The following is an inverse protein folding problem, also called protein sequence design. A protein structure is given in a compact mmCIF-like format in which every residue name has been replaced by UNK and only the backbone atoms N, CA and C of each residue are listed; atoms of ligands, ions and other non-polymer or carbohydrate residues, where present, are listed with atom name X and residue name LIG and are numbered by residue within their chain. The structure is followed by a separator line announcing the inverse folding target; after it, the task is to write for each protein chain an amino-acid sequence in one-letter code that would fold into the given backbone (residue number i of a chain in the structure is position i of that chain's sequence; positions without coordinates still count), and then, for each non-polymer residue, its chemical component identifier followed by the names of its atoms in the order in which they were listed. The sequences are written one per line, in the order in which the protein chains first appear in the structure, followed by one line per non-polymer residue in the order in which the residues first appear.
data_IF_681397385286
#
_entry.id   IF_681397385286
#
_cell.length_a   1.000
_cell.length_b   1.000
_cell.length_c   1.000
_cell.angle_alpha   90.00
_cell.angle_beta   90.00
_cell.angle_gamma   90.00
#
_symmetry.space_group_name_H-M   'P 1'
#
loop_
_entity.id
_entity.type
_entity.pdbx_description
1 polymer ?
#
# COMPACT_ATOMS: atom_id res chain seq x y z
N UNK A 1 38.92 31.43 -48.76
CA UNK A 1 38.99 30.10 -48.44
C UNK A 1 38.74 30.23 -47.05
N UNK A 2 37.49 29.02 -46.42
CA UNK A 2 36.83 29.13 -45.41
C UNK A 2 37.47 28.83 -43.93
N UNK A 3 36.57 30.03 -43.26
CA UNK A 3 36.62 30.36 -41.95
C UNK A 3 36.47 28.90 -41.46
N UNK A 4 37.26 27.94 -40.18
CA UNK A 4 36.53 26.66 -39.66
C UNK A 4 35.55 27.10 -38.85
N UNK A 5 34.53 26.13 -38.83
CA UNK A 5 33.81 26.35 -37.50
C UNK A 5 34.49 25.38 -36.28
N UNK A 6 34.47 26.39 -35.01
CA UNK A 6 34.93 25.83 -33.96
C UNK A 6 33.44 24.77 -33.50
N UNK A 7 33.92 23.58 -33.41
CA UNK A 7 33.02 22.61 -32.64
C UNK A 7 32.75 22.80 -31.50
N UNK A 8 31.24 23.63 -31.10
CA UNK A 8 31.12 23.35 -29.51
C UNK A 8 30.82 22.20 -29.08
N UNK A 9 31.65 21.23 -28.74
CA UNK A 9 31.23 20.38 -28.35
C UNK A 9 29.57 20.05 -27.06
N UNK A 10 29.10 20.26 -27.55
CA UNK A 10 27.84 20.09 -26.73
C UNK A 10 27.86 18.45 -26.08
N UNK A 11 28.14 19.29 -24.91
CA UNK A 11 28.26 17.74 -23.71
C UNK A 11 26.81 17.23 -23.41
N UNK A 12 26.22 16.54 -24.33
CA UNK A 12 24.96 15.63 -24.41
C UNK A 12 25.09 15.10 -22.79
N UNK A 13 24.66 16.04 -21.98
CA UNK A 13 24.25 15.63 -20.35
C UNK A 13 22.91 14.35 -21.32
N UNK A 14 23.66 13.23 -20.89
CA UNK A 14 21.92 12.31 -20.94
C UNK A 14 21.53 12.63 -19.88
N UNK A 15 20.08 13.46 -19.96
CA UNK A 15 19.73 13.50 -18.46
C UNK A 15 18.83 12.12 -18.14
N UNK A 16 19.64 11.53 -16.80
CA UNK A 16 19.58 10.48 -16.36
C UNK A 16 18.54 10.92 -15.46
N UNK A 17 17.20 10.24 -15.87
CA UNK A 17 15.42 10.75 -15.87
C UNK A 17 15.49 10.62 -13.80
N UNK A 18 15.31 11.64 -13.43
CA UNK A 18 14.77 11.63 -12.19
C UNK A 18 13.37 10.51 -12.05
N UNK A 19 13.32 9.82 -11.22
CA UNK A 19 11.72 9.28 -11.29
C UNK A 19 10.39 9.93 -11.49
N UNK A 20 9.90 9.63 -12.01
CA UNK A 20 8.91 10.37 -12.20
C UNK A 20 7.47 9.90 -12.25
N UNK A 21 6.99 10.94 -10.65
CA UNK A 21 5.84 10.78 -11.19
C UNK A 21 4.40 11.40 -12.30
N UNK A 22 3.69 10.57 -12.55
CA UNK A 22 2.27 10.97 -13.28
C UNK A 22 1.07 10.79 -13.18
N UNK A 23 0.28 11.96 -12.86
CA UNK A 23 -0.73 11.80 -12.80
C UNK A 23 -1.19 11.00 -13.43
N UNK A 24 -2.15 9.72 -13.26
CA UNK A 24 -3.32 8.73 -14.37
C UNK A 24 -4.19 9.72 -14.30
N UNK A 25 -4.54 9.59 -16.07
CA UNK A 25 -5.68 10.56 -16.51
C UNK A 25 -6.41 9.14 -17.04
N UNK A 26 -6.95 9.10 -15.81
CA UNK A 26 -7.86 7.85 -16.43
C UNK A 26 -9.16 8.35 -17.20
N UNK A 27 -9.61 7.63 -18.50
CA UNK A 27 -10.75 7.75 -19.41
C UNK A 27 -12.00 7.91 -19.04
N UNK A 28 -12.19 7.12 -17.55
CA UNK A 28 -13.40 6.61 -16.88
C UNK A 28 -13.11 7.61 -15.47
N UNK A 29 -14.32 7.93 -15.11
CA UNK A 29 -14.39 8.03 -13.85
C UNK A 29 -13.66 7.86 -12.56
N UNK A 30 -12.57 8.41 -11.65
CA UNK A 30 -12.20 8.01 -10.63
C UNK A 30 -12.98 7.37 -9.62
N UNK A 31 -12.38 6.47 -8.76
CA UNK A 31 -13.08 5.33 -7.48
C UNK A 31 -13.32 7.02 -6.76
N UNK A 32 -14.71 7.37 -6.03
CA UNK A 32 -14.73 8.11 -4.97
C UNK A 32 -13.57 8.20 -4.28
N UNK A 33 -13.44 9.66 -3.56
CA UNK A 33 -12.35 9.62 -2.93
C UNK A 33 -12.61 8.72 -1.41
N UNK A 34 -11.32 8.00 -0.91
CA UNK A 34 -11.31 6.86 -0.52
C UNK A 34 -10.24 6.50 0.02
N UNK A 35 -10.01 5.83 1.84
CA UNK A 35 -8.92 5.62 2.02
C UNK A 35 -9.45 4.41 3.32
N UNK A 36 -8.28 3.82 3.56
CA UNK A 36 -8.55 2.53 4.32
C UNK A 36 -8.93 1.54 3.54
N UNK A 37 -8.76 1.69 2.05
CA UNK A 37 -8.97 0.47 1.33
C UNK A 37 -8.42 -0.67 1.52
N UNK A 38 -8.22 -1.57 0.51
CA UNK A 38 -7.69 -2.80 0.36
C UNK A 38 -7.01 -2.43 -1.45
N UNK A 39 -5.98 -2.99 -1.64
CA UNK A 39 -5.42 -2.70 -3.16
C UNK A 39 -4.75 -3.81 -3.44
N UNK A 40 -5.16 -4.48 -4.32
CA UNK A 40 -4.29 -5.55 -4.95
C UNK A 40 -3.63 -6.07 -6.14
N UNK A 41 -2.55 -6.04 -6.81
CA UNK A 41 -1.80 -6.55 -8.05
C UNK A 41 -2.42 -7.93 -8.14
N UNK A 42 -3.08 -8.26 -9.77
CA UNK A 42 -3.10 -9.62 -9.73
C UNK A 42 -2.07 -9.65 -10.99
N UNK A 43 -1.89 -10.87 -11.30
CA UNK A 43 -1.08 -11.47 -12.35
C UNK A 43 -0.47 -10.48 -13.81
N UNK A 44 -1.67 -10.32 -14.09
CA UNK A 44 -1.73 -9.38 -15.41
C UNK A 44 -1.48 -7.59 -15.37
N UNK A 45 -0.72 -7.38 -13.94
CA UNK A 45 -0.81 -6.00 -13.21
C UNK A 45 -2.12 -5.37 -13.45
N UNK A 46 -2.88 -5.87 -13.19
CA UNK A 46 -4.33 -4.54 -12.82
C UNK A 46 -3.96 -4.91 -11.10
N UNK A 47 -5.13 -4.03 -11.44
CA UNK A 47 -5.18 -3.74 -9.48
C UNK A 47 -6.56 -3.82 -9.31
N UNK A 48 -7.29 -4.45 -8.04
CA UNK A 48 -8.07 -4.67 -7.37
C UNK A 48 -8.53 -3.76 -6.27
N UNK A 49 -9.72 -3.30 -5.69
CA UNK A 49 -9.60 -2.21 -4.83
C UNK A 49 -11.02 -2.72 -4.44
N UNK A 50 -11.10 -3.25 -2.97
CA UNK A 50 -12.48 -3.23 -1.98
C UNK A 50 -12.66 -2.43 -0.97
N UNK A 51 -13.26 -2.18 -0.44
CA UNK A 51 -13.79 -1.38 0.42
C UNK A 51 -12.91 0.09 0.78
N UNK A 52 -13.23 0.14 2.58
CA UNK A 52 -12.37 1.50 2.82
C UNK A 52 -13.48 2.50 3.02
N UNK A 53 -13.36 3.70 3.14
CA UNK A 53 -14.39 4.71 3.52
C UNK A 53 -14.08 5.36 1.97
N UNK A 54 -15.41 5.63 1.86
CA UNK A 54 -16.02 7.11 0.29
C UNK A 54 -16.84 7.81 0.81
N UNK A 55 -16.03 8.83 0.44
CA UNK A 55 -16.48 10.56 0.48
C UNK A 55 -17.98 10.60 -0.55
N UNK A 56 -19.14 9.91 0.31
CA UNK A 56 -20.51 10.18 -0.85
C UNK A 56 -21.21 11.76 -0.30
N UNK A 57 -21.49 11.68 -1.86
CA UNK A 57 -22.01 13.41 -1.76
C UNK A 57 -23.57 13.17 -1.14
N UNK A 58 -24.17 13.56 -0.36
CA UNK A 58 -25.72 13.69 0.16
C UNK A 58 -25.91 15.13 -0.57
N UNK A 59 -27.14 14.91 -1.27
CA UNK A 59 -27.79 15.87 -1.30
C UNK A 59 -28.69 17.01 0.44
N UNK A 60 -28.32 17.90 0.82
CA UNK A 60 -29.12 18.55 1.42
C UNK A 60 -29.77 19.12 1.34
N UNK A 61 -30.97 19.71 2.21
CA UNK A 61 -32.06 20.98 1.69
C UNK A 61 -30.86 22.35 1.41
N UNK A 62 -31.60 22.99 0.14
CA UNK A 62 -31.22 23.53 -0.88
C UNK A 62 -30.50 24.71 -0.01
N UNK A 63 -30.09 24.86 1.34
CA UNK A 63 -29.84 26.07 2.23
C UNK A 63 -28.64 25.53 2.64
N UNK A 64 -28.68 24.23 2.78
CA UNK A 64 -27.42 24.23 3.39
C UNK A 64 -26.13 23.64 2.90
N UNK A 65 -25.28 23.84 3.10
CA UNK A 65 -23.51 22.98 2.57
C UNK A 65 -23.81 21.81 2.39
N UNK A 66 -23.11 21.09 0.53
CA UNK A 66 -23.23 19.69 0.73
C UNK A 66 -21.91 19.13 1.79
N UNK A 67 -22.72 18.23 2.90
CA UNK A 67 -22.17 17.60 3.99
C UNK A 67 -21.47 16.12 2.44
N UNK A 68 -20.18 16.13 2.83
CA UNK A 68 -19.10 15.44 2.35
C UNK A 68 -19.24 14.00 3.68
N UNK A 69 -20.59 13.10 3.63
CA UNK A 69 -20.23 11.78 4.62
C UNK A 69 -19.22 11.10 4.33
N UNK A 70 -18.41 10.19 5.26
CA UNK A 70 -17.86 9.17 4.57
C UNK A 70 -18.39 8.15 5.42
N UNK A 71 -18.89 6.85 4.52
CA UNK A 71 -19.11 5.62 4.64
C UNK A 71 -18.28 4.51 4.22
N UNK A 72 -18.53 3.62 5.19
CA UNK A 72 -17.66 2.23 5.11
C UNK A 72 -18.45 1.94 3.71
N UNK A 73 -17.73 1.12 2.78
CA UNK A 73 -17.51 0.65 1.50
C UNK A 73 -17.57 -1.05 1.83
N UNK A 74 -18.35 -1.80 0.92
CA UNK A 74 -18.35 -3.38 0.40
C UNK A 74 -17.76 -3.34 -1.21
N UNK A 75 -17.81 -2.10 -1.97
CA UNK A 75 -17.54 -1.98 -3.06
C UNK A 75 -16.10 -3.27 -3.56
N UNK A 76 -16.47 -3.00 -4.51
CA UNK A 76 -15.26 -3.75 -5.58
C UNK A 76 -14.86 -3.02 -6.82
N UNK A 77 -13.41 -2.65 -7.08
CA UNK A 77 -13.40 -1.78 -8.38
C UNK A 77 -12.24 -2.61 -8.87
N UNK A 78 -11.90 -2.59 -10.27
CA UNK A 78 -10.76 -2.83 -10.69
C UNK A 78 -10.01 -1.44 -11.72
N UNK A 79 -8.23 -1.78 -11.55
CA UNK A 79 -7.70 -0.69 -12.52
C UNK A 79 -7.11 -1.52 -13.19
N UNK A 80 -7.50 -1.68 -14.51
CA UNK A 80 -7.26 -1.77 -15.75
C UNK A 80 -6.20 -1.50 -16.22
N UNK A 81 -5.12 -0.39 -16.26
CA UNK A 81 -3.99 -0.29 -16.50
C UNK A 81 -4.53 1.40 -16.94
N UNK A 82 -5.43 1.88 -17.41
CA UNK A 82 -6.08 2.61 -18.55
C UNK A 82 -7.32 3.94 -17.10
N UNK A 83 -7.89 2.59 -16.61
CA UNK A 83 -8.83 3.84 -15.48
C UNK A 83 -9.60 2.66 -14.47
N UNK A 84 -10.38 3.19 -13.79
CA UNK A 84 -11.05 2.76 -12.56
C UNK A 84 -12.37 2.06 -13.62
N UNK A 85 -12.87 0.90 -12.65
CA UNK A 85 -14.77 0.18 -12.95
C UNK A 85 -14.42 0.04 -12.08
N UNK A 86 -16.18 -0.14 -11.45
CA UNK A 86 -16.75 -0.62 -10.41
C UNK A 86 -17.20 -1.71 -10.62
N UNK A 87 -17.18 -3.02 -9.81
CA UNK A 87 -17.03 -4.11 -10.22
C UNK A 87 -18.72 -4.80 -9.76
N UNK A 88 -19.57 -4.76 -10.58
CA UNK A 88 -20.92 -5.06 -10.32
C UNK A 88 -20.93 -6.75 -9.33
N UNK A 89 -21.53 -6.82 -7.91
CA UNK A 89 -21.71 -7.65 -7.60
C UNK A 89 -22.18 -8.77 -8.46
N UNK A 90 -22.16 -10.24 -8.39
CA UNK A 90 -22.78 -11.25 -9.19
C UNK A 90 -24.08 -10.99 -8.73
N UNK A 91 -24.84 -11.42 -9.83
CA UNK A 91 -26.27 -11.60 -9.90
C UNK A 91 -27.02 -12.24 -9.09
N UNK A 92 -25.84 -13.75 -8.50
CA UNK A 92 -26.81 -14.80 -7.67
C UNK A 92 -26.36 -14.51 -6.15
N UNK A 93 -26.83 -14.62 -5.65
CA UNK A 93 -26.41 -14.47 -3.91
C UNK A 93 -26.57 -12.94 -2.97
N UNK A 94 -27.12 -13.23 -1.88
CA UNK A 94 -27.89 -12.38 -0.64
C UNK A 94 -26.50 -11.77 -0.43
N UNK A 95 -26.58 -10.13 0.63
CA UNK A 95 -25.86 -9.75 1.02
C UNK A 95 -24.61 -10.68 1.65
N UNK A 96 -25.05 -11.97 2.47
CA UNK A 96 -24.29 -12.68 3.24
C UNK A 96 -23.22 -13.44 2.12
N UNK A 97 -23.29 -13.57 1.12
CA UNK A 97 -22.38 -14.23 0.00
C UNK A 97 -21.41 -13.49 -0.02
N UNK A 98 -21.26 -12.40 0.41
CA UNK A 98 -20.02 -11.80 0.01
C UNK A 98 -19.28 -11.28 1.39
N UNK A 99 -18.14 -10.14 1.57
CA UNK A 99 -17.78 -9.60 2.78
C UNK A 99 -18.50 -8.51 3.07
N UNK A 100 -19.13 -7.77 4.26
CA UNK A 100 -19.92 -6.74 4.28
C UNK A 100 -18.54 -5.68 4.13
N UNK A 101 -19.34 -4.18 4.62
CA UNK A 101 -18.43 -3.25 4.49
C UNK A 101 -17.29 -3.11 5.40
N UNK A 102 -15.96 -2.65 5.28
CA UNK A 102 -14.96 -2.62 5.93
C UNK A 102 -13.87 -1.54 5.43
N UNK A 103 -12.63 -1.30 6.17
CA UNK A 103 -11.47 -0.25 6.42
C UNK A 103 -10.52 -1.49 7.16
N UNK A 104 -8.98 -0.71 6.73
CA UNK A 104 -7.81 -1.56 7.26
C UNK A 104 -7.81 -2.82 6.83
N UNK A 105 -8.80 -3.51 6.40
CA UNK A 105 -8.67 -5.29 5.64
C UNK A 105 -7.00 -5.45 5.48
N UNK A 106 -6.41 -6.61 5.20
CA UNK A 106 -5.57 -6.98 4.64
C UNK A 106 -5.43 -8.32 3.14
N UNK A 107 -5.46 -8.72 2.58
CA UNK A 107 -5.18 -9.24 1.33
C UNK A 107 -4.07 -9.36 0.38
N UNK A 108 -4.30 -10.80 -0.50
CA UNK A 108 -3.46 -10.17 -1.45
C UNK A 108 -3.90 -11.40 -2.53
N UNK A 109 -3.10 -10.90 -4.07
CA UNK A 109 -3.98 -11.96 -5.34
C UNK A 109 -2.65 -12.96 -5.15
N UNK A 110 -3.66 -14.73 -5.31
CA UNK A 110 -3.20 -15.84 -4.92
C UNK A 110 -3.71 -16.58 -5.77
N UNK A 111 -3.21 -17.32 -6.90
CA UNK A 111 -3.87 -18.29 -7.50
C UNK A 111 -4.79 -18.10 -8.55
N UNK A 112 -4.99 -16.43 -9.15
CA UNK A 112 -6.16 -15.80 -9.37
C UNK A 112 -7.49 -15.65 -8.21
N UNK A 113 -7.06 -15.02 -7.41
CA UNK A 113 -8.38 -15.31 -6.65
C UNK A 113 -7.48 -14.01 -5.39
N UNK A 114 -8.38 -13.29 -5.20
CA UNK A 114 -8.32 -12.03 -4.20
C UNK A 114 -8.74 -12.67 -2.67
N UNK A 115 -7.50 -12.93 -2.07
CA UNK A 115 -8.15 -12.92 -0.30
C UNK A 115 -7.88 -12.10 0.60
N UNK A 116 -9.00 -11.59 0.89
CA UNK A 116 -9.50 -10.82 1.77
C UNK A 116 -9.16 -11.80 3.61
N UNK A 117 -8.69 -10.35 4.29
CA UNK A 117 -8.05 -10.90 6.02
C UNK A 117 -8.96 -9.90 6.89
N UNK A 118 -10.01 -10.23 7.49
CA UNK A 118 -10.60 -9.11 8.38
C UNK A 118 -10.68 -8.01 8.13
N UNK A 119 -9.97 -6.88 9.19
CA UNK A 119 -10.82 -5.50 8.95
C UNK A 119 -11.56 -4.83 9.89
N UNK A 120 -11.82 -3.68 9.82
CA UNK A 120 -12.98 -2.76 11.06
C UNK A 120 -14.04 -2.38 10.26
N UNK A 121 -15.16 -2.53 10.40
CA UNK A 121 -16.37 -2.35 10.11
C UNK A 121 -16.56 -1.13 11.38
N UNK A 122 -16.72 0.28 11.16
CA UNK A 122 -16.96 1.43 11.99
C UNK A 122 -18.09 1.24 12.56
N UNK A 123 -19.79 0.46 11.67
CA UNK A 123 -20.80 0.29 12.29
C UNK A 123 -21.49 2.08 12.46
N UNK A 124 -22.53 1.87 12.66
CA UNK A 124 -23.42 3.55 13.21
C UNK A 124 -22.68 4.17 14.06
N UNK A 125 -22.46 5.45 13.91
CA UNK A 125 -21.71 6.57 14.84
C UNK A 125 -22.12 5.89 16.84
N UNK A 126 -20.94 5.63 17.38
CA UNK A 126 -21.66 5.25 18.72
C UNK A 126 -21.14 4.21 19.01
N UNK A 127 -21.51 3.31 18.11
CA UNK A 127 -21.47 1.90 18.53
C UNK A 127 -19.87 1.15 18.86
N UNK A 128 -19.03 1.66 18.41
CA UNK A 128 -17.37 1.81 18.51
C UNK A 128 -16.90 0.33 17.75
N UNK A 129 -17.96 0.75 16.53
CA UNK A 129 -17.39 -0.39 15.28
C UNK A 129 -17.35 -1.79 15.67
N UNK A 130 -16.69 -2.62 14.92
CA UNK A 130 -16.69 -4.19 15.00
C UNK A 130 -15.14 -4.72 14.07
N UNK A 131 -14.31 -4.82 14.80
CA UNK A 131 -13.34 -5.63 14.26
C UNK A 131 -13.58 -7.27 13.73
N UNK A 132 -13.55 -7.30 12.87
CA UNK A 132 -13.67 -8.43 11.79
C UNK A 132 -12.61 -9.65 11.41
N UNK A 133 -13.04 -10.57 12.07
CA UNK A 133 -12.58 -12.01 12.14
C UNK A 133 -12.82 -12.94 10.53
N UNK A 134 -13.41 -12.40 10.05
CA UNK A 134 -13.57 -13.27 8.70
C UNK A 134 -12.69 -13.01 7.83
N UNK A 135 -12.66 -14.07 6.82
CA UNK A 135 -12.28 -14.19 5.43
C UNK A 135 -13.07 -14.81 4.21
N UNK A 136 -12.74 -14.55 3.31
CA UNK A 136 -12.77 -14.34 2.20
C UNK A 136 -12.20 -14.65 0.96
N UNK A 137 -12.52 -15.05 0.12
CA UNK A 137 -12.12 -15.08 -1.34
C UNK A 137 -12.84 -15.15 -2.72
N UNK A 138 -12.55 -14.13 -3.59
CA UNK A 138 -13.03 -13.75 -4.66
C UNK A 138 -12.07 -14.28 -5.93
N UNK A 139 -12.95 -15.35 -6.64
CA UNK A 139 -12.82 -15.89 -7.66
C UNK A 139 -12.54 -14.42 -8.70
N UNK A 140 -11.44 -13.94 -9.33
CA UNK A 140 -11.15 -12.96 -10.42
C UNK A 140 -11.60 -12.90 -11.69
N UNK A 141 -12.15 -14.41 -12.03
CA UNK A 141 -12.73 -14.74 -13.07
C UNK A 141 -14.25 -14.49 -13.15
N UNK A 142 -14.26 -15.22 -12.20
CA UNK A 142 -16.32 -15.21 -11.99
C UNK A 142 -16.60 -13.91 -11.32
N UNK A 143 -16.07 -13.52 -10.15
CA UNK A 143 -16.14 -12.42 -9.79
C UNK A 143 -17.38 -13.33 -8.26
N UNK A 144 -17.34 -14.38 -7.92
CA UNK A 144 -17.93 -14.92 -6.69
C UNK A 144 -16.74 -15.24 -5.57
N UNK A 145 -17.60 -14.47 -4.40
CA UNK A 145 -16.89 -14.80 -3.12
C UNK A 145 -17.85 -15.89 -2.52
N UNK A 146 -16.71 -16.42 -1.96
CA UNK A 146 -16.99 -17.50 -1.78
C UNK A 146 -16.11 -17.44 0.66
N UNK A 147 -16.74 -17.88 1.05
CA UNK A 147 -16.53 -17.63 3.02
C UNK A 147 -14.94 -18.28 3.01
N UNK A 148 -13.86 -18.10 3.91
CA UNK A 148 -13.38 -18.79 4.34
C UNK A 148 -13.29 -19.10 5.54
N UNK A 149 -12.36 -19.82 6.23
CA UNK A 149 -12.20 -20.20 7.88
C UNK A 149 -11.79 -18.50 8.26
N UNK A 150 -12.16 -18.28 9.48
CA UNK A 150 -11.52 -17.29 10.46
C UNK A 150 -10.31 -17.16 10.35
N UNK A 151 -9.98 -16.06 11.02
CA UNK A 151 -8.37 -15.50 10.94
C UNK A 151 -8.14 -16.51 12.88
N UNK A 152 -6.90 -17.04 12.68
CA UNK A 152 -6.29 -17.64 13.77
C UNK A 152 -6.09 -16.33 14.51
N UNK A 153 -6.77 -16.93 15.88
CA UNK A 153 -6.35 -15.52 17.06
C UNK A 153 -7.62 -14.95 17.13
N UNK A 154 -8.78 -14.17 16.39
CA UNK A 154 -9.81 -14.13 16.51
C UNK A 154 -9.68 -12.87 15.61
N UNK A 155 -10.53 -11.44 15.46
CA UNK A 155 -10.88 -10.69 14.89
C UNK A 155 -9.12 -9.87 14.93
N UNK A 156 -9.20 -8.74 13.53
CA UNK A 156 -8.02 -8.21 13.41
C UNK A 156 -8.41 -7.36 12.53
N UNK A 157 -7.44 -6.00 12.53
CA UNK A 157 -7.80 -4.94 11.58
C UNK A 157 -6.33 -4.09 11.66
N UNK A 158 -6.05 -3.54 10.58
CA UNK A 158 -4.64 -2.45 10.90
C UNK A 158 -3.69 -3.10 10.78
N UNK A 159 -3.50 -4.23 10.10
CA UNK A 159 -2.61 -6.06 9.88
C UNK A 159 -2.20 -5.32 8.29
N UNK A 160 -1.24 -6.32 8.07
CA UNK A 160 -0.47 -6.23 6.65
C UNK A 160 -0.67 -7.72 5.83
N UNK A 161 -0.78 -8.10 4.49
CA UNK A 161 -0.75 -9.30 4.28
C UNK A 161 0.34 -8.59 3.08
N UNK A 162 1.19 -9.79 2.51
CA UNK A 162 2.37 -9.54 1.46
C UNK A 162 1.98 -11.26 1.30
N UNK A 163 2.77 -11.21 -0.46
CA UNK A 163 3.03 -12.43 -0.94
C UNK A 163 4.06 -11.76 -1.22
N UNK A 164 5.17 -13.26 -1.06
CA UNK A 164 6.49 -13.30 -1.26
C UNK A 164 6.78 -14.82 -1.56
N UNK A 165 6.92 -14.59 -2.92
CA UNK A 165 7.40 -16.27 -3.85
C UNK A 165 5.99 -16.88 -3.95
N UNK A 166 6.17 -18.09 -3.39
CA UNK A 166 4.77 -19.08 -3.21
C UNK A 166 3.96 -18.44 -2.46
N UNK A 167 4.67 -18.32 -1.42
CA UNK A 167 4.03 -17.57 0.39
C UNK A 167 3.06 -16.48 0.08
N UNK A 168 1.83 -16.35 0.78
CA UNK A 168 1.31 -15.17 1.25
C UNK A 168 1.15 -14.96 2.83
N UNK A 169 1.69 -14.28 3.41
CA UNK A 169 2.34 -14.10 4.30
C UNK A 169 1.26 -12.40 5.48
N UNK A 170 0.95 -13.11 6.58
CA UNK A 170 0.19 -12.06 7.36
C UNK A 170 0.42 -11.31 8.54
N UNK A 171 1.11 -10.23 8.70
CA UNK A 171 1.97 -9.75 9.85
C UNK A 171 0.69 -9.27 10.65
N UNK A 172 0.40 -9.44 11.94
CA UNK A 172 -0.47 -8.76 12.88
C UNK A 172 -0.13 -8.21 13.76
N UNK A 173 -0.92 -7.07 14.89
CA UNK A 173 -0.61 -7.01 15.73
C UNK A 173 0.04 -8.21 17.05
N UNK A 174 -0.33 -9.45 17.03
CA UNK A 174 -0.30 -10.25 17.27
C UNK A 174 1.25 -11.73 17.50
N UNK A 175 1.75 -11.06 16.30
CA UNK A 175 2.70 -11.78 15.66
C UNK A 175 4.30 -11.61 15.94
N UNK A 176 4.63 -11.23 17.29
CA UNK A 176 6.08 -11.44 17.90
C UNK A 176 6.92 -12.65 17.82
N UNK A 177 5.99 -13.74 17.68
CA UNK A 177 6.94 -14.98 18.14
C UNK A 177 6.45 -15.93 16.49
N UNK A 178 4.99 -15.61 15.92
CA UNK A 178 4.95 -16.54 14.54
C UNK A 178 4.32 -15.15 13.74
N UNK A 179 4.18 -15.52 12.67
CA UNK A 179 3.26 -14.81 11.45
C UNK A 179 2.21 -15.74 10.75
N UNK A 180 1.51 -15.09 10.26
CA UNK A 180 0.39 -15.88 9.59
C UNK A 180 0.57 -16.48 8.26
N UNK A 181 0.63 -17.86 7.66
CA UNK A 181 0.92 -18.05 6.36
C UNK A 181 -0.40 -19.00 5.65
N UNK A 182 -0.94 -18.40 4.56
CA UNK A 182 -1.68 -19.05 3.97
C UNK A 182 -1.11 -20.31 3.44
N UNK A 183 -2.25 -21.56 4.01
CA UNK A 183 -1.99 -23.20 3.43
C UNK A 183 -2.86 -23.21 2.37
N UNK A 184 -2.43 -23.37 1.15
CA UNK A 184 -3.08 -23.58 0.20
C UNK A 184 -3.96 -24.60 0.02
N UNK A 185 -3.65 -26.01 0.38
CA UNK A 185 -3.96 -27.02 0.72
C UNK A 185 -5.34 -27.64 1.23
N UNK A 186 -5.22 -26.88 3.05
CA UNK A 186 -5.99 -26.26 3.97
C UNK A 186 -7.08 -25.41 3.68
N UNK A 187 -7.01 -24.51 2.58
CA UNK A 187 -7.63 -23.60 2.41
C UNK A 187 -7.99 -22.34 4.02
N UNK A 188 -6.94 -22.26 4.66
CA UNK A 188 -6.95 -21.23 5.74
C UNK A 188 -5.63 -21.09 5.79
N UNK A 189 -5.36 -19.63 6.88
CA UNK A 189 -4.43 -19.13 7.38
C UNK A 189 -3.97 -20.36 8.65
N UNK A 190 -2.62 -20.36 8.75
CA UNK A 190 -1.98 -21.20 9.55
C UNK A 190 -0.75 -20.29 10.41
N UNK A 191 -0.54 -20.56 11.74
CA UNK A 191 0.50 -20.15 12.39
C UNK A 191 1.97 -20.68 11.61
N UNK A 192 2.99 -19.69 11.66
CA UNK A 192 4.00 -20.11 10.92
C UNK A 192 5.13 -19.26 11.72
N UNK A 193 5.73 -20.21 12.81
CA UNK A 193 6.86 -19.63 13.65
C UNK A 193 7.97 -18.78 13.00
N UNK A 194 8.70 -18.00 13.74
CA UNK A 194 9.48 -16.88 13.65
C UNK A 194 10.77 -17.11 14.53
N UNK A 195 11.85 -16.73 13.74
CA UNK A 195 13.09 -16.42 14.93
C UNK A 195 13.41 -15.51 14.66
N UNK A 196 14.70 -14.46 15.38
CA UNK A 196 15.54 -13.32 15.39
C UNK A 196 15.06 -12.09 15.39
N UNK A 197 15.49 -11.18 15.27
CA UNK A 197 15.04 -9.92 15.59
C UNK A 197 13.64 -9.33 15.34
N UNK A 198 12.91 -10.06 15.44
CA UNK A 198 11.23 -9.56 14.94
C UNK A 198 10.50 -8.48 15.39
N UNK A 199 10.10 -7.83 15.04
CA UNK A 199 9.59 -6.40 15.11
C UNK A 199 8.19 -6.79 15.93
N UNK A 200 8.01 -5.50 16.96
CA UNK A 200 7.22 -5.69 18.28
C UNK A 200 5.86 -5.61 17.53
N UNK A 201 4.65 -6.15 18.23
CA UNK A 201 3.58 -5.77 17.96
C UNK A 201 2.81 -4.46 17.61
N UNK A 202 2.45 -4.48 16.32
CA UNK A 202 2.57 -2.83 15.70
C UNK A 202 0.93 -2.74 14.95
N UNK A 203 0.72 -2.03 14.50
CA UNK A 203 -0.62 -1.69 13.31
C UNK A 203 -0.11 -0.63 12.28
N UNK A 204 -1.06 -0.69 11.77
CA UNK A 204 -0.75 0.21 10.12
C UNK A 204 1.10 0.42 9.69
N UNK A 205 1.68 -0.88 9.63
CA UNK A 205 2.96 -1.08 9.76
C UNK A 205 2.36 -1.74 7.64
N UNK A 206 3.64 -1.61 7.11
CA UNK A 206 3.78 -1.78 5.35
C UNK A 206 4.76 -2.96 5.69
N UNK A 207 3.97 -3.53 4.49
CA UNK A 207 5.12 -4.48 3.51
C UNK A 207 5.23 -4.83 2.32
N UNK A 208 6.13 -5.28 1.61
CA UNK A 208 6.84 -5.29 0.51
C UNK A 208 7.42 -6.53 0.53
N UNK A 209 7.05 -7.13 -0.69
CA UNK A 209 8.23 -8.08 -1.58
C UNK A 209 9.51 -7.35 -1.62
N UNK A 210 10.71 -7.83 -1.08
CA UNK A 210 11.97 -7.80 -1.57
C UNK A 210 12.53 -8.85 -2.72
N UNK A 211 12.43 -9.96 -2.72
CA UNK A 211 12.41 -10.76 -3.28
C UNK A 211 11.79 -12.10 -3.49
N UNK A 212 11.56 -13.14 -4.31
CA UNK A 212 11.04 -14.76 -3.68
C UNK A 212 10.63 -15.25 -2.34
N UNK A 213 11.76 -15.11 -1.64
CA UNK A 213 12.25 -15.46 -0.12
C UNK A 213 12.21 -14.40 0.65
N UNK A 214 12.39 -12.89 0.62
CA UNK A 214 12.49 -12.13 1.47
C UNK A 214 11.28 -10.66 1.41
N UNK A 215 10.96 -10.76 2.88
CA UNK A 215 9.73 -9.14 2.76
C UNK A 215 10.26 -8.22 3.88
N UNK A 216 9.91 -7.38 2.96
CA UNK A 216 9.87 -5.93 4.13
C UNK A 216 9.49 -6.05 5.24
N UNK A 217 9.01 -5.39 6.17
CA UNK A 217 8.02 -4.48 7.34
C UNK A 217 8.81 -3.47 7.45
N UNK A 218 7.81 -2.20 7.50
CA UNK A 218 8.18 -1.02 7.93
C UNK A 218 7.14 -0.52 8.72
N UNK A 219 7.84 0.52 9.92
CA UNK A 219 7.18 1.76 10.33
C UNK A 219 6.14 1.35 11.34
N UNK A 220 4.31 1.41 11.07
CA UNK A 220 3.67 1.46 11.57
C UNK A 220 3.55 2.11 13.27
N UNK A 221 2.60 2.11 13.72
CA UNK A 221 2.52 2.03 15.19
C UNK A 221 2.28 0.75 16.69
N UNK A 222 3.64 0.91 17.38
CA UNK A 222 3.35 0.17 18.84
C UNK A 222 2.10 0.07 19.28
N UNK A 223 1.46 -1.37 20.19
CA UNK A 223 0.20 -1.01 21.10
C UNK A 223 -0.07 0.04 21.72
N UNK A 224 1.40 0.68 22.63
CA UNK A 224 1.44 2.02 23.27
C UNK A 224 1.25 3.02 22.33
N UNK A 225 0.98 3.27 21.40
CA UNK A 225 0.50 4.22 20.31
C UNK A 225 1.86 5.12 19.53
N UNK A 226 3.19 4.52 20.16
CA UNK A 226 4.48 5.06 19.74
C UNK A 226 4.46 5.08 18.30
N UNK A 227 4.91 5.75 17.14
CA UNK A 227 5.55 5.80 15.59
C UNK A 227 6.39 4.74 15.73
N UNK A 228 7.06 3.82 14.57
CA UNK A 228 8.32 3.51 14.71
C UNK A 228 8.53 4.02 13.05
N UNK A 229 10.02 4.30 12.97
CA UNK A 229 11.21 4.36 11.58
C UNK A 229 11.45 2.71 11.60
N UNK A 230 11.78 1.52 12.09
CA UNK A 230 12.07 0.45 12.46
C UNK A 230 12.11 0.20 11.10
N UNK A 231 12.54 -1.09 10.46
CA UNK A 231 12.85 -2.18 8.92
C UNK A 231 13.04 -3.20 9.69
N UNK A 232 12.36 -4.24 8.98
CA UNK A 232 12.92 -5.26 9.46
C UNK A 232 12.56 -6.33 8.06
N UNK A 233 13.67 -7.09 7.97
CA UNK A 233 13.32 -8.85 6.58
C UNK A 233 12.71 -9.68 7.39
N UNK A 234 12.06 -9.84 6.80
CA UNK A 234 12.20 -11.86 7.35
C UNK A 234 12.73 -12.68 6.02
N UNK A 235 13.03 -13.72 6.33
CA UNK A 235 13.36 -14.46 5.22
C UNK A 235 12.84 -15.97 4.82
N UNK A 236 12.46 -15.91 4.37
CA UNK A 236 11.09 -16.98 4.02
C UNK A 236 11.62 -18.45 4.13
N UNK A 237 12.86 -18.91 3.41
CA UNK A 237 13.98 -19.80 3.88
C UNK A 237 13.99 -20.52 5.09
N UNK A 238 14.47 -19.77 6.17
CA UNK A 238 14.59 -19.83 7.72
C UNK A 238 13.80 -19.47 8.45
N UNK A 239 12.82 -18.42 8.35
CA UNK A 239 11.50 -18.03 8.90
C UNK A 239 12.45 -17.20 10.01
N UNK A 240 13.43 -16.63 9.57
CA UNK A 240 14.62 -15.65 10.37
C UNK A 240 13.82 -14.02 10.28
N UNK A 241 14.02 -13.32 11.18
CA UNK A 241 13.77 -11.52 11.22
C UNK A 241 15.05 -11.30 11.84
N UNK A 242 15.06 -10.27 10.42
CA UNK A 242 16.62 -9.28 11.05
C UNK A 242 16.14 -8.08 10.98
N UNK A 243 16.39 -7.47 12.20
CA UNK A 243 16.34 -5.94 12.01
C UNK A 243 17.30 -5.39 11.22
N UNK A 244 16.75 -4.29 9.96
CA UNK A 244 17.88 -3.29 9.35
C UNK A 244 18.44 -2.37 9.84
N UNK A 245 19.85 -2.68 10.48
CA UNK A 245 20.94 -1.85 10.94
C UNK A 245 21.80 -0.85 10.13
N UNK A 246 22.11 -0.29 10.30
CA UNK A 246 23.09 0.65 9.20
C UNK A 246 22.57 1.26 7.75
N UNK A 247 21.19 1.71 7.38
CA UNK A 247 20.79 1.74 6.28
C UNK A 247 20.71 3.40 5.72
N UNK A 248 21.51 4.39 6.56
CA UNK A 248 21.61 5.42 6.33
C UNK A 248 19.88 6.55 7.00
N UNK A 249 19.93 7.22 6.29
CA UNK A 249 18.62 8.39 6.92
C UNK A 249 17.55 8.10 6.06
N UNK A 250 16.66 7.19 6.76
CA UNK A 250 15.50 6.94 5.79
C UNK A 250 13.99 7.42 6.44
N UNK A 251 12.96 6.92 6.03
CA UNK A 251 11.87 7.69 6.41
C UNK A 251 11.82 8.01 7.87
N UNK A 252 11.25 9.09 8.12
CA UNK A 252 10.52 9.25 9.58
C UNK A 252 9.63 8.26 10.09
N UNK A 253 9.60 8.33 11.79
CA UNK A 253 9.28 7.34 12.29
C UNK A 253 7.40 7.78 11.76
N UNK A 254 6.56 6.27 11.06
CA UNK A 254 4.96 6.88 10.80
C UNK A 254 4.31 5.87 10.43
N UNK A 255 2.78 6.43 10.27
CA UNK A 255 1.72 4.88 10.31
C UNK A 255 1.36 5.07 9.40
N UNK A 256 0.56 3.58 8.44
CA UNK A 256 0.03 4.16 7.33
C UNK A 256 0.47 4.61 6.06
N UNK A 257 1.92 4.22 5.74
CA UNK A 257 2.09 4.69 4.48
C UNK A 257 1.56 3.77 3.75
N UNK A 258 2.14 3.54 2.34
CA UNK A 258 1.76 2.53 1.34
C UNK A 258 3.53 1.79 1.01
N UNK A 259 3.29 0.94 1.09
CA UNK A 259 4.42 0.07 0.53
C UNK A 259 4.39 -0.88 -0.83
N UNK A 260 5.19 -0.98 -1.85
CA UNK A 260 5.54 -2.28 -3.37
C UNK A 260 6.63 -2.54 -3.61
N UNK A 261 6.80 -3.28 -3.72
CA UNK A 261 7.73 -4.12 -4.33
C UNK A 261 8.12 -3.35 -6.12
N UNK A 262 9.70 -3.16 -5.79
CA UNK A 262 10.33 -2.40 -6.86
C UNK A 262 10.94 -3.25 -7.55
N UNK A 263 10.93 -4.68 -7.47
CA UNK A 263 12.16 -5.24 -7.93
C UNK A 263 13.23 -5.31 -7.55
N UNK A 264 14.22 -6.43 -7.77
CA UNK A 264 15.58 -6.69 -7.65
C UNK A 264 16.10 -6.50 -6.06
N UNK A 265 15.18 -6.89 -5.07
CA UNK A 265 15.60 -6.74 -3.90
C UNK A 265 15.02 -5.43 -3.07
N UNK A 266 14.35 -4.42 -4.18
CA UNK A 266 14.03 -3.33 -3.46
C UNK A 266 12.60 -2.92 -3.64
N UNK A 267 12.33 -2.09 -2.58
CA UNK A 267 10.54 -1.61 -2.57
C UNK A 267 10.64 -0.04 -2.02
N UNK A 268 9.79 0.51 -2.19
CA UNK A 268 9.33 1.50 -2.41
C UNK A 268 8.55 2.26 -1.26
N UNK A 269 8.39 2.86 -0.35
CA UNK A 269 7.64 3.54 0.58
C UNK A 269 7.12 4.81 0.40
N UNK A 270 5.74 5.08 0.38
CA UNK A 270 5.40 6.52 -0.06
C UNK A 270 4.74 6.63 1.34
N UNK A 271 4.79 8.58 1.87
CA UNK A 271 3.62 8.92 2.71
C UNK A 271 3.58 8.18 3.95
N UNK A 272 2.11 8.41 4.71
CA UNK A 272 1.70 7.92 5.95
C UNK A 272 1.60 9.33 6.80
N UNK A 273 1.60 9.05 8.41
CA UNK A 273 1.90 9.95 8.89
C UNK A 273 2.56 10.05 10.12
N UNK A 274 2.96 10.94 10.64
CA UNK A 274 3.91 11.26 11.67
C UNK A 274 3.64 11.79 13.02
N UNK A 275 3.52 11.81 14.50
CA UNK A 275 2.96 12.60 14.87
C UNK A 275 3.23 13.69 15.36
N UNK A 276 2.30 15.11 14.93
CA UNK A 276 2.74 16.81 15.15
C UNK A 276 3.28 16.51 16.61
N UNK A 277 4.35 17.92 16.62
CA UNK A 277 4.98 17.86 17.25
C UNK A 277 4.38 18.41 18.89
N UNK A 278 4.89 18.14 20.03
CA UNK A 278 3.77 18.58 21.20
C UNK A 278 3.66 19.99 21.16
N UNK A 279 2.06 19.64 21.36
CA UNK A 279 1.57 20.88 21.34
C UNK A 279 0.31 21.11 19.82
N UNK A 280 1.05 20.65 18.89
CA UNK A 280 -0.04 20.86 17.79
C UNK A 280 -1.00 19.68 17.65
N UNK A 281 -1.28 18.78 18.52
CA UNK A 281 -2.50 17.94 18.62
C UNK A 281 -2.82 17.37 17.14
N UNK A 282 -2.44 16.21 16.60
CA UNK A 282 -2.67 16.03 14.91
C UNK A 282 -1.46 15.26 14.41
N UNK A 283 -2.13 14.67 13.14
CA UNK A 283 -1.25 14.03 12.38
C UNK A 283 -0.43 14.59 11.28
N UNK A 284 1.08 14.53 11.32
CA UNK A 284 1.05 15.43 10.12
C UNK A 284 1.47 14.23 8.96
N UNK A 285 1.00 14.67 7.75
CA UNK A 285 0.72 13.91 6.61
C UNK A 285 2.07 14.17 5.72
N UNK A 286 2.62 13.17 5.27
CA UNK A 286 3.80 12.71 4.35
C UNK A 286 3.86 12.60 2.81
N UNK A 287 4.64 13.03 2.04
CA UNK A 287 4.31 12.71 0.82
C UNK A 287 4.97 12.42 -0.06
N UNK A 288 6.53 12.57 0.92
CA UNK A 288 7.65 11.72 0.47
C UNK A 288 7.67 10.35 -0.08
N UNK A 289 8.40 10.18 -0.74
CA UNK A 289 8.81 8.71 -1.50
C UNK A 289 9.76 7.83 -1.33
N UNK A 290 10.67 6.58 -0.84
CA UNK A 290 11.72 6.15 -0.39
C UNK A 290 11.64 4.82 -0.97
N UNK A 291 13.05 4.55 -1.90
CA UNK A 291 13.29 3.43 -2.28
C UNK A 291 14.21 2.78 -0.76
N UNK A 292 13.77 1.91 -0.78
CA UNK A 292 14.97 1.00 -0.07
C UNK A 292 15.27 -0.14 -0.71
N UNK A 293 16.77 -0.85 -0.53
CA UNK A 293 17.34 -1.85 -1.31
C UNK A 293 17.76 -2.89 -0.17
N UNK A 294 17.29 -3.87 -0.48
CA UNK A 294 18.24 -5.17 0.25
C UNK A 294 19.63 -4.96 0.50
N UNK A 295 20.19 -5.67 1.46
CA UNK A 295 21.85 -5.22 1.50
C UNK A 295 22.03 -6.53 0.83
N UNK A 296 23.33 -6.83 0.17
CA UNK A 296 23.96 -7.96 -0.87
C UNK A 296 25.05 -7.89 0.23
N UNK A 297 26.07 -9.21 -0.57
CA UNK A 297 27.50 -9.31 -0.23
C UNK A 297 28.31 -7.85 -0.48
N UNK A 298 28.94 -7.80 0.84
CA UNK A 298 29.68 -6.30 0.45
C UNK A 298 28.84 -5.19 0.19
N UNK A 299 27.52 -5.03 0.92
CA UNK A 299 26.82 -4.16 0.27
C UNK A 299 25.47 -3.78 1.65
N UNK A 300 25.55 -2.95 2.33
CA UNK A 300 24.61 -2.82 3.15
C UNK A 300 23.14 -2.72 2.87
N UNK A 301 22.34 -3.19 3.47
CA UNK A 301 20.96 -2.28 3.09
C UNK A 301 21.14 -0.79 3.27
N UNK A 302 20.19 -0.36 2.40
CA UNK A 302 20.25 1.30 2.22
C UNK A 302 18.60 1.90 1.96
N UNK A 303 18.75 3.07 2.39
CA UNK A 303 17.41 4.21 2.42
C UNK A 303 17.76 4.92 1.49
N UNK A 304 17.14 5.64 0.17
CA UNK A 304 17.28 6.34 -0.65
C UNK A 304 16.30 7.33 -1.06
N UNK A 305 16.06 8.66 -0.74
CA UNK A 305 14.87 9.79 -1.15
C UNK A 305 14.70 9.94 -2.88
N UNK A 306 13.41 9.13 -2.96
CA UNK A 306 12.90 9.44 -4.40
C UNK A 306 12.39 10.62 -4.92
N UNK A 307 11.37 10.93 -3.96
CA UNK A 307 10.99 12.02 -3.85
C UNK A 307 11.11 12.82 -2.43
N UNK A 308 11.07 13.80 -2.33
CA UNK A 308 10.91 14.64 -1.31
C UNK A 308 8.72 15.13 -1.15
N UNK A 309 8.54 15.82 -0.05
CA UNK A 309 7.16 16.14 -0.04
C UNK A 309 6.95 17.36 -1.03
N UNK A 310 5.69 17.17 -1.59
CA UNK A 310 5.47 17.84 -2.44
C UNK A 310 5.02 19.16 -2.24
N UNK A 311 5.29 20.36 -1.99
CA UNK A 311 5.13 21.76 -1.99
C UNK A 311 3.77 22.47 -1.68
N UNK A 312 3.40 22.72 -0.45
CA UNK A 312 1.94 23.42 -0.72
C UNK A 312 1.34 23.91 -1.90
N UNK A 313 0.73 23.71 -2.55
CA UNK A 313 -0.01 24.42 -3.68
C UNK A 313 0.95 24.21 -5.20
N UNK A 314 1.75 22.83 -5.14
CA UNK A 314 2.78 22.45 -6.66
C UNK A 314 1.23 21.88 -7.10
N UNK A 315 2.33 21.89 -8.69
CA UNK A 315 1.39 21.18 -9.85
C UNK A 315 0.86 19.65 -9.69
N UNK A 316 -0.55 19.42 -10.17
CA UNK A 316 -1.06 17.65 -10.14
C UNK A 316 -0.23 16.38 -10.88
N UNK A 317 1.36 16.69 -10.76
CA UNK A 317 2.07 16.16 -11.44
C UNK A 317 2.45 14.81 -9.89
N UNK A 318 2.09 15.17 -9.14
CA UNK A 318 3.12 14.77 -7.70
C UNK A 318 1.47 14.53 -6.91
N UNK A 319 1.85 12.92 -5.94
CA UNK A 319 0.78 13.37 -5.10
C UNK A 319 1.03 14.07 -3.74
N UNK A 320 0.36 14.79 -3.33
CA UNK A 320 0.42 15.32 -2.32
C UNK A 320 0.47 14.52 -1.09
N UNK A 321 0.59 15.21 0.38
CA UNK A 321 1.11 14.24 1.61
C UNK A 321 -0.35 13.27 1.64
N UNK A 322 -0.27 12.26 2.44
CA UNK A 322 -1.23 11.76 2.46
C UNK A 322 -1.23 10.28 3.54
N UNK A 323 -2.08 9.99 3.96
CA UNK A 323 -2.29 8.64 4.83
C UNK A 323 -2.91 7.20 4.51
N UNK A 324 -3.11 6.56 4.40
CA UNK A 324 -3.62 5.09 4.57
C UNK A 324 -4.06 5.19 2.57
N UNK A 325 -3.20 5.53 1.73
CA UNK A 325 -3.03 5.30 0.54
C UNK A 325 -3.56 4.11 0.12
N UNK A 326 -3.44 3.36 -0.80
CA UNK A 326 -2.07 1.98 -1.19
C UNK A 326 -1.51 2.46 -2.36
N UNK A 327 -0.48 1.24 -2.80
CA UNK A 327 0.64 1.47 -3.81
C UNK A 327 0.61 0.14 -4.37
N UNK A 328 0.47 0.10 -5.55
CA UNK A 328 0.17 -1.71 -5.78
C UNK A 328 1.51 -1.38 -7.04
N UNK A 329 1.70 -2.70 -7.56
CA UNK A 329 3.03 -3.01 -8.58
C UNK A 329 1.42 -2.94 -9.72
N UNK A 330 2.63 -2.04 -11.01
CA UNK A 330 1.72 -2.39 -12.48
C UNK A 330 2.41 -3.35 -13.34
N UNK A 331 2.18 -3.46 -14.21
CA UNK A 331 2.62 -4.42 -15.20
C UNK A 331 4.26 -3.32 -15.66
N UNK A 332 5.56 -3.77 -15.63
CA UNK A 332 6.46 -3.20 -16.19
C UNK A 332 5.99 -2.39 -17.23
N UNK A 333 7.07 -1.32 -17.32
CA UNK A 333 6.86 -0.37 -18.83
C UNK A 333 7.71 -1.30 -20.13
N UNK A 334 7.10 -0.76 -20.90
CA UNK A 334 8.60 -1.48 -22.23
C UNK A 334 9.78 -0.89 -21.79
N UNK A 335 10.69 -2.17 -21.87
CA UNK A 335 11.89 -1.69 -20.93
C UNK A 335 11.81 -2.38 -20.19
N UNK A 336 10.98 -2.93 -18.91
CA UNK A 336 11.00 -3.77 -18.16
C UNK A 336 11.31 -2.66 -16.42
N UNK A 337 10.93 -0.97 -16.83
CA UNK A 337 10.70 -0.37 -15.52
C UNK A 337 10.06 -0.76 -14.58
N UNK A 338 9.81 -0.61 -13.71
CA UNK A 338 9.25 -0.71 -11.97
C UNK A 338 8.38 0.33 -12.82
N UNK A 339 6.63 -0.16 -12.12
CA UNK A 339 5.10 0.71 -12.40
C UNK A 339 4.88 0.43 -10.68
N UNK A 340 4.43 1.56 -10.30
CA UNK A 340 3.68 1.47 -8.93
C UNK A 340 2.74 2.48 -9.36
N UNK A 341 1.35 2.25 -8.72
CA UNK A 341 0.18 2.51 -8.60
C UNK A 341 -0.04 3.01 -7.60
N UNK A 342 -0.15 4.74 -7.24
CA UNK A 342 -0.24 5.25 -5.62
C UNK A 342 -1.84 5.72 -5.97
N UNK A 343 -2.85 5.36 -5.23
CA UNK A 343 -4.07 5.51 -5.33
C UNK A 343 -5.03 5.84 -3.84
N UNK A 344 -5.79 6.50 -3.81
CA UNK A 344 -6.82 7.22 -2.88
C UNK A 344 -5.81 7.92 -1.45
N UNK A 345 -6.35 7.67 -0.32
CA UNK A 345 -5.78 8.22 0.72
C UNK A 345 -6.08 9.43 1.36
N UNK A 346 -5.80 10.01 2.52
CA UNK A 346 -6.25 10.89 3.18
C UNK A 346 -5.20 12.13 3.47
N UNK A 347 -5.84 13.56 3.42
CA UNK A 347 -4.83 14.28 4.56
C UNK A 347 -5.28 14.84 5.42
N UNK A 348 -4.43 14.17 6.77
CA UNK A 348 -5.42 14.13 8.38
C UNK A 348 -5.96 15.48 8.58
N UNK A 349 -7.49 15.43 8.80
CA UNK A 349 -8.59 16.30 8.74
C UNK A 349 -8.75 17.69 7.86
N UNK A 350 -8.47 17.48 6.54
CA UNK A 350 -8.06 18.37 5.36
C UNK A 350 -8.73 17.73 4.14
N UNK A 351 -8.90 17.12 3.67
CA UNK A 351 -9.27 16.26 2.51
C UNK A 351 -9.11 14.88 2.19
N UNK A 352 -10.11 13.97 1.06
CA UNK A 352 -9.72 12.88 1.01
C UNK A 352 -9.44 12.47 -0.36
N UNK A 353 -8.52 12.03 -1.21
CA UNK A 353 -8.28 11.83 -2.32
C UNK A 353 -8.85 10.79 -3.20
N UNK A 354 -9.05 10.62 -4.35
CA UNK A 354 -9.94 9.89 -4.60
C UNK A 354 -9.15 9.94 -6.38
N UNK A 355 -7.64 10.54 -6.76
CA UNK A 355 -6.52 10.51 -7.32
C UNK A 355 -6.04 9.14 -7.90
N UNK A 356 -5.32 9.10 -8.42
CA UNK A 356 -4.20 7.93 -8.68
C UNK A 356 -2.96 8.65 -10.15
N UNK A 357 -2.41 8.51 -9.30
CA UNK A 357 -0.82 8.42 -9.79
C UNK A 357 0.07 7.38 -9.98
N UNK A 358 0.83 7.13 -11.00
CA UNK A 358 1.55 5.71 -10.90
C UNK A 358 3.22 6.63 -11.21
N UNK A 359 3.78 5.91 -10.11
CA UNK A 359 5.27 6.06 -10.06
C UNK A 359 6.23 5.21 -11.27
N UNK A 360 6.87 5.71 -12.26
CA UNK A 360 8.06 4.77 -12.48
C UNK A 360 9.06 4.76 -12.52
N UNK A 361 9.94 3.99 -11.96
CA UNK A 361 11.31 3.98 -11.61
C UNK A 361 12.16 3.74 -13.01
N UNK A 362 12.82 4.41 -12.75
CA UNK A 362 14.20 4.56 -13.98
C UNK A 362 15.07 3.20 -13.85
N UNK A 363 15.50 1.74 -14.94
CA UNK A 363 16.46 1.21 -14.58
C UNK A 363 17.62 1.54 -14.08
N UNK A 364 18.20 2.76 -14.25
CA UNK A 364 19.05 3.09 -13.45
C UNK A 364 19.18 4.03 -12.47
N UNK A 365 18.13 4.67 -12.24
CA UNK A 365 17.89 5.64 -11.22
C UNK A 365 18.72 5.54 -9.72
N UNK A 366 19.86 6.34 -10.20
CA UNK A 366 21.21 7.01 -9.23
C UNK A 366 19.84 7.61 -7.54
N UNK A 367 20.16 7.41 -6.52
CA UNK A 367 19.49 7.86 -5.62
C UNK A 367 19.75 10.03 -5.91
N UNK A 368 19.22 10.77 -5.46
CA UNK A 368 19.58 11.61 -4.74
C UNK A 368 19.93 12.11 -3.75
N UNK A 369 21.53 12.21 -3.98
CA UNK A 369 22.36 12.37 -3.00
C UNK A 369 21.98 13.11 -1.84
#
# INVERSE_FOLDING_TARGET
MPRRPLLALSLLATACGSPGWRAASPRAAPSPPRSGHLACADGDGRVWLFGGYAEVRRDGPRHLPIALEREPTDDLWLFDGEGWSCVAPPSAGGEDARPGPRLCSAGAVVDGELLLFGGWDPRPAGTGGAILGDAWALDLKTRVWRRLADMPRGPTSRHVACRVGDHLLVHTHRCASALLRWDRAAGRLVEQPTTGDAPSARGLHVAAALSAHEMLVFGGASQAGAMSDEAFILDTRSWAWSAVRGAGAGPSPRAGAAAAAAGDGRAVVFGGAERAARGGGGLLARGDAWLFEAGRAGQPPCWSLLAADAPAGGTTARPRARNAATLSPLAPAPGGAPRLLLHGGWQPFVETYGDTHVLELSPSTPPLS
#
